data_IF_224964177357
#
_entry.id   IF_224964177357
#
_cell.length_a   1.000
_cell.length_b   1.000
_cell.length_c   1.000
_cell.angle_alpha   90.00
_cell.angle_beta   90.00
_cell.angle_gamma   90.00
#
_symmetry.space_group_name_H-M   'P 1'
#
loop_
_entity.id
_entity.type
_entity.pdbx_description
1 polymer ?
#
# COMPACT_ATOMS: atom_id res chain seq x y z
N UNK A 1 -24.52 -1.52 2.00
CA UNK A 1 -24.10 -2.20 1.14
C UNK A 1 -23.95 -2.11 0.54
N UNK A 2 -23.26 -1.67 0.50
CA UNK A 2 -22.32 -1.80 -0.22
C UNK A 2 -21.53 -3.01 -0.64
N UNK A 3 -21.86 -4.08 0.00
CA UNK A 3 -21.51 -5.00 -0.05
C UNK A 3 -20.87 -5.32 -1.48
N UNK A 4 -21.13 -5.24 -2.73
CA UNK A 4 -20.34 -5.37 -3.68
C UNK A 4 -18.80 -4.84 -3.78
N UNK A 5 -18.41 -4.24 -2.80
CA UNK A 5 -16.70 -4.02 -2.85
C UNK A 5 -15.96 -4.82 -1.48
N UNK A 6 -16.45 -5.58 -1.01
CA UNK A 6 -15.87 -6.60 -0.20
C UNK A 6 -15.03 -7.36 -0.81
N UNK A 7 -14.61 -7.27 -1.95
CA UNK A 7 -14.07 -8.21 -2.80
C UNK A 7 -12.87 -7.39 -2.99
N UNK A 8 -12.29 -6.25 -2.89
CA UNK A 8 -11.15 -5.59 -3.09
C UNK A 8 -10.26 -6.34 -1.95
N UNK A 9 -9.14 -5.84 -2.17
CA UNK A 9 -7.99 -6.36 -1.34
C UNK A 9 -8.30 -5.77 -0.16
N UNK A 10 -7.79 -6.39 1.22
CA UNK A 10 -6.92 -5.83 2.35
C UNK A 10 -6.06 -5.07 2.74
N UNK A 11 -5.89 -4.37 3.33
CA UNK A 11 -4.15 -3.59 3.81
C UNK A 11 -4.77 -3.16 5.72
N UNK A 12 -3.82 -3.64 6.07
CA UNK A 12 -4.24 -3.57 7.44
C UNK A 12 -2.71 -2.95 8.71
N UNK A 13 -2.48 -1.95 9.25
CA UNK A 13 -4.09 -1.38 10.12
C UNK A 13 -4.45 -0.48 9.12
N UNK A 14 -5.75 0.31 9.27
CA UNK A 14 -6.06 1.67 8.24
C UNK A 14 -4.81 2.69 8.94
N UNK A 15 -4.71 2.90 10.10
CA UNK A 15 -3.78 4.02 10.58
C UNK A 15 -2.34 3.21 11.26
N UNK A 16 -1.54 2.91 10.53
CA UNK A 16 -0.34 2.27 11.46
C UNK A 16 0.35 3.15 11.51
N UNK A 17 1.08 2.93 12.79
CA UNK A 17 1.90 3.59 13.38
C UNK A 17 3.02 4.26 12.75
N UNK A 18 4.07 5.11 12.87
CA UNK A 18 5.05 5.22 12.08
C UNK A 18 6.41 5.17 13.25
N UNK A 19 6.93 4.24 13.02
CA UNK A 19 8.51 3.67 14.03
C UNK A 19 9.76 3.91 13.54
N UNK A 20 10.59 4.07 14.43
CA UNK A 20 11.90 4.49 13.67
C UNK A 20 12.44 3.10 13.28
N UNK A 21 13.67 3.56 12.38
CA UNK A 21 14.21 2.53 11.26
C UNK A 21 15.58 2.07 11.95
N UNK A 22 16.03 1.05 11.54
CA UNK A 22 17.67 0.85 12.55
C UNK A 22 18.45 1.85 11.66
N UNK A 23 17.90 2.43 10.56
CA UNK A 23 18.70 3.61 9.62
C UNK A 23 18.54 4.88 10.30
N UNK A 24 19.09 5.96 11.02
CA UNK A 24 18.92 6.89 11.26
C UNK A 24 18.44 7.92 10.31
N UNK A 25 17.49 8.69 10.44
CA UNK A 25 16.86 9.78 9.80
C UNK A 25 16.43 8.52 8.52
N UNK A 26 15.57 7.58 9.00
CA UNK A 26 14.77 6.79 8.07
C UNK A 26 13.22 5.99 8.95
N UNK A 27 12.47 6.12 9.04
CA UNK A 27 11.14 5.78 9.59
C UNK A 27 10.64 4.58 9.00
N UNK A 28 10.26 3.75 9.63
CA UNK A 28 9.56 2.35 8.94
C UNK A 28 7.69 2.63 9.52
N UNK A 29 7.29 2.05 8.64
CA UNK A 29 5.42 1.76 8.58
C UNK A 29 5.62 0.24 8.55
N UNK A 30 4.87 -0.65 9.01
CA UNK A 30 4.42 -2.46 8.91
C UNK A 30 2.97 -2.35 8.35
N UNK A 31 2.75 -2.85 7.72
CA UNK A 31 1.29 -2.78 7.14
C UNK A 31 1.53 -4.44 6.92
N UNK A 32 0.03 -5.01 6.63
CA UNK A 32 -0.10 -6.31 6.07
C UNK A 32 -1.65 -6.43 5.05
N UNK A 33 -0.67 -7.26 3.92
CA UNK A 33 -1.88 -7.14 2.85
C UNK A 33 -2.28 -8.27 2.78
N UNK A 34 -3.58 -8.28 2.31
CA UNK A 34 -4.40 -9.83 2.21
C UNK A 34 -4.95 -9.78 0.57
N UNK A 35 -4.76 -10.49 -0.12
CA UNK A 35 -5.31 -10.96 -1.43
C UNK A 35 -6.75 -11.70 -1.29
N UNK A 36 -7.97 -10.81 -1.95
CA UNK A 36 -9.66 -11.00 -1.81
C UNK A 36 -9.32 -11.58 -3.18
N UNK A 37 -8.79 -11.42 -4.21
CA UNK A 37 -9.55 -10.75 -5.62
C UNK A 37 -8.58 -12.64 -6.11
N UNK A 38 -9.58 -13.39 -7.14
CA UNK A 38 -9.10 -14.71 -7.41
C UNK A 38 -8.02 -14.35 -9.46
N UNK A 39 -9.01 -12.84 -10.06
CA UNK A 39 -8.24 -12.84 -10.77
C UNK A 39 -7.06 -11.94 -10.75
N UNK A 40 -6.52 -11.18 -9.79
CA UNK A 40 -5.49 -10.11 -9.29
C UNK A 40 -4.89 -10.74 -8.56
N UNK A 41 -3.17 -10.75 -9.11
CA UNK A 41 -2.36 -11.32 -7.96
C UNK A 41 -1.22 -10.20 -8.19
N UNK A 42 -1.14 -9.07 -8.71
CA UNK A 42 -0.35 -7.75 -8.62
C UNK A 42 -0.84 -6.55 -7.75
N UNK A 43 -0.07 -6.19 -7.13
CA UNK A 43 -0.50 -4.96 -6.50
C UNK A 43 1.01 -4.12 -6.51
N UNK A 44 0.86 -2.99 -6.45
CA UNK A 44 1.74 -2.09 -6.43
C UNK A 44 1.99 -0.89 -5.10
N UNK A 45 2.56 -1.00 -4.29
CA UNK A 45 2.75 -0.04 -3.09
C UNK A 45 3.09 1.49 -3.67
N UNK A 46 2.41 2.43 -2.92
CA UNK A 46 2.70 4.00 -3.08
C UNK A 46 2.64 4.39 -1.47
N UNK A 47 3.60 5.76 -1.47
CA UNK A 47 3.57 6.49 -0.47
C UNK A 47 2.94 8.14 -0.75
N UNK A 48 2.51 8.24 -0.69
CA UNK A 48 1.92 9.69 -1.01
C UNK A 48 1.50 10.83 0.06
N UNK A 49 1.34 11.90 -0.40
CA UNK A 49 0.91 13.46 0.16
C UNK A 49 -0.36 13.53 0.41
N UNK A 50 -1.04 14.80 0.85
CA UNK A 50 -2.35 14.53 1.02
C UNK A 50 -2.90 15.32 -0.26
N UNK A 51 -2.04 15.41 -1.19
CA UNK A 51 -2.97 15.89 -2.98
C UNK A 51 -2.64 14.09 -3.45
N UNK A 52 -2.14 12.99 -2.85
CA UNK A 52 -2.07 11.74 -3.65
C UNK A 52 -0.83 11.90 -4.82
N UNK A 53 0.21 13.11 -4.25
CA UNK A 53 1.61 12.85 -5.25
C UNK A 53 2.66 11.82 -4.38
N UNK A 54 3.00 11.21 -5.20
CA UNK A 54 4.05 10.10 -4.80
C UNK A 54 5.32 10.78 -3.90
N UNK A 55 5.50 10.32 -3.23
CA UNK A 55 7.19 10.57 -2.66
C UNK A 55 7.89 9.25 -2.38
N UNK A 56 9.16 9.27 -2.51
CA UNK A 56 10.05 8.80 -2.44
C UNK A 56 9.79 7.65 -1.12
N UNK A 57 10.38 6.62 -1.01
CA UNK A 57 10.09 5.68 -0.16
C UNK A 57 11.29 3.91 -0.65
N UNK A 58 11.04 3.17 0.41
CA UNK A 58 11.50 2.07 -0.19
C UNK A 58 10.73 0.85 0.54
N UNK A 59 11.04 0.08 -0.39
CA UNK A 59 10.71 -1.41 0.46
C UNK A 59 11.15 -2.37 -0.56
N UNK A 60 10.70 -3.93 0.09
CA UNK A 60 11.64 -4.65 -0.50
C UNK A 60 11.01 -5.15 -1.98
N UNK A 61 9.78 -4.61 -2.12
CA UNK A 61 9.29 -5.08 -3.58
C UNK A 61 7.72 -3.96 -3.77
N UNK A 62 8.11 -3.10 -4.77
CA UNK A 62 7.32 -2.27 -4.64
C UNK A 62 6.09 -2.74 -5.28
N UNK A 63 5.90 -3.75 -6.13
CA UNK A 63 5.24 -4.59 -7.04
C UNK A 63 4.99 -6.10 -6.29
N UNK A 64 4.15 -6.33 -6.01
CA UNK A 64 3.66 -7.62 -4.45
C UNK A 64 2.74 -8.51 -5.94
N UNK A 65 3.49 -9.63 -6.04
CA UNK A 65 2.77 -11.14 -5.79
C UNK A 65 2.27 -12.02 -4.83
N UNK A 66 1.09 -11.84 -4.89
CA UNK A 66 0.05 -12.78 -4.18
C UNK A 66 -1.05 -13.43 -4.47
N UNK A 67 -0.75 -14.67 -4.10
CA UNK A 67 -2.15 -15.45 -4.54
C UNK A 67 -3.72 -15.12 -3.52
N UNK A 68 -4.86 -15.63 -4.52
CA UNK A 68 -5.98 -15.55 -3.56
C UNK A 68 -5.69 -16.03 -2.16
N UNK A 69 -6.33 -15.26 -1.55
CA UNK A 69 -6.34 -15.50 -0.15
C UNK A 69 -5.59 -15.43 1.01
N UNK A 70 -4.12 -15.14 -0.05
CA UNK A 70 -2.60 -14.98 1.24
C UNK A 70 -2.41 -13.72 1.67
N UNK A 71 -1.84 -13.74 2.44
CA UNK A 71 -1.12 -12.37 3.56
C UNK A 71 0.13 -12.77 3.39
N UNK A 72 0.02 -11.32 3.25
CA UNK A 72 2.13 -10.73 3.52
C UNK A 72 1.92 -9.47 4.18
N UNK A 73 3.30 -9.66 5.08
CA UNK A 73 3.28 -8.23 5.63
C UNK A 73 4.55 -7.43 4.67
N UNK A 74 4.66 -6.14 4.43
CA UNK A 74 5.87 -5.47 4.05
C UNK A 74 6.04 -4.42 4.98
N UNK A 75 7.26 -3.49 4.63
CA UNK A 75 7.22 -2.62 5.49
C UNK A 75 7.39 -1.37 4.35
N UNK A 76 7.30 -0.40 4.92
CA UNK A 76 7.82 1.21 3.76
C UNK A 76 8.75 1.58 4.66
N UNK A 77 9.66 2.33 3.87
CA UNK A 77 10.73 2.95 4.67
C UNK A 77 10.75 4.45 3.73
N UNK A 78 11.01 5.72 4.95
CA UNK A 78 11.12 6.94 4.15
C UNK A 78 11.64 7.56 5.27
N UNK A 79 12.18 8.86 4.43
CA UNK A 79 13.00 9.98 5.21
C UNK A 79 12.14 10.38 6.04
N UNK A 80 12.69 10.61 7.61
CA UNK A 80 11.97 11.19 8.73
C UNK A 80 11.79 12.64 8.38
N UNK A 81 12.63 13.54 7.62
CA UNK A 81 11.93 14.99 6.45
C UNK A 81 11.11 14.95 6.28
N UNK A 82 10.62 13.88 5.45
CA UNK A 82 9.33 13.58 4.85
C UNK A 82 7.85 13.11 5.79
N UNK A 83 7.92 13.55 6.99
CA UNK A 83 7.16 12.65 8.21
C UNK A 83 5.86 13.90 7.67
N UNK A 84 6.06 15.49 7.84
CA UNK A 84 5.43 16.45 7.73
C UNK A 84 4.19 15.89 6.36
N UNK A 85 4.59 15.29 5.56
CA UNK A 85 4.36 15.41 3.72
C UNK A 85 3.22 14.06 3.70
N UNK A 86 4.12 13.13 4.29
CA UNK A 86 3.41 11.51 3.95
C UNK A 86 2.03 11.09 5.01
N UNK A 87 1.30 11.07 3.78
CA UNK A 87 -0.22 10.93 4.41
C UNK A 87 -0.77 9.41 4.10
N UNK A 88 -0.68 9.36 3.27
CA UNK A 88 -1.19 7.66 2.60
C UNK A 88 -0.04 6.81 1.85
N UNK A 89 -0.07 5.81 2.67
CA UNK A 89 0.28 4.05 1.98
C UNK A 89 -0.53 3.66 1.46
N UNK A 90 -0.49 3.35 0.06
CA UNK A 90 -1.87 2.84 -0.69
C UNK A 90 -0.79 1.59 -1.39
N UNK A 91 -2.15 0.59 -1.92
CA UNK A 91 -1.90 -0.99 -2.57
C UNK A 91 -2.54 -0.67 -3.82
N UNK A 92 -2.63 -0.27 -4.72
CA UNK A 92 -3.41 -0.90 -5.86
C UNK A 92 -3.05 -1.49 -6.81
N UNK A 93 -4.25 -2.67 -6.91
CA UNK A 93 -4.04 -3.79 -7.82
C UNK A 93 -3.62 -3.39 -9.44
N UNK A 94 -3.18 -4.37 -10.04
CA UNK A 94 -2.66 -4.34 -11.40
C UNK A 94 -3.36 -5.46 -12.02
N UNK A 95 -3.79 -4.97 -13.49
CA UNK A 95 -3.99 -6.16 -14.19
C UNK A 95 -3.17 -6.44 -15.39
N UNK A 96 -2.09 -7.25 -15.88
CA UNK A 96 -1.21 -7.27 -16.95
C UNK A 96 -1.71 -8.15 -18.33
N UNK A 97 -1.85 -6.90 -18.93
CA UNK A 97 -2.53 -7.51 -20.02
C UNK A 97 -1.73 -7.94 -21.00
N UNK A 98 -1.35 -9.32 -21.48
CA UNK A 98 -0.13 -9.43 -22.32
C UNK A 98 -0.16 -8.77 -23.65
N UNK A 99 -1.47 -8.55 -24.39
CA UNK A 99 -1.49 -8.08 -25.41
C UNK A 99 -1.37 -6.62 -25.46
N UNK A 100 -2.03 -6.24 -24.69
CA UNK A 100 -1.66 -4.68 -24.27
C UNK A 100 -0.09 -3.52 -23.57
N UNK A 101 0.12 -4.31 -23.34
CA UNK A 101 1.26 -4.06 -22.30
C UNK A 101 0.42 -2.97 -21.56
N UNK A 102 -0.76 -3.04 -20.92
CA UNK A 102 -0.83 -1.77 -20.64
C UNK A 102 -1.48 -2.16 -18.80
N UNK A 103 -1.19 -1.65 -17.91
CA UNK A 103 -1.64 -1.98 -16.88
C UNK A 103 -3.07 -1.57 -16.44
N UNK A 104 -4.15 -1.91 -15.78
CA UNK A 104 -5.16 -1.95 -15.58
C UNK A 104 -5.82 -1.51 -14.18
N UNK A 105 -5.46 -0.55 -13.15
CA UNK A 105 -6.14 0.02 -11.77
C UNK A 105 -7.19 -0.61 -11.54
N UNK A 106 -7.51 -1.74 -10.90
CA UNK A 106 -8.90 -2.08 -10.78
C UNK A 106 -9.70 -2.01 -9.30
N UNK A 107 -8.48 -1.69 -8.30
CA UNK A 107 -8.89 -1.35 -6.48
C UNK A 107 -7.57 -0.60 -6.51
N UNK A 108 -8.24 0.17 -5.43
CA UNK A 108 -7.24 0.67 -4.36
C UNK A 108 -7.68 1.29 -3.03
N UNK A 109 -6.49 0.89 -2.22
CA UNK A 109 -6.74 0.66 -0.42
C UNK A 109 -5.68 1.52 -0.31
N UNK A 110 -6.04 2.21 0.80
CA UNK A 110 -4.95 3.20 1.68
C UNK A 110 -5.34 3.13 2.81
N UNK A 111 -4.21 3.22 3.64
CA UNK A 111 -4.00 3.57 4.84
C UNK A 111 -3.34 4.61 5.30
N UNK A 112 -4.39 5.90 5.89
CA UNK A 112 -3.47 7.23 6.77
C UNK A 112 -3.00 6.89 7.72
N UNK A 113 -1.59 7.82 7.47
CA UNK A 113 -0.74 7.98 8.75
C UNK A 113 -0.86 9.21 9.23
N UNK A 114 -0.96 8.87 10.77
CA UNK A 114 -0.89 9.84 11.29
C UNK A 114 -2.19 10.37 11.59
N UNK A 115 -3.28 9.52 11.02
CA UNK A 115 -4.31 9.84 11.31
C UNK A 115 -5.04 8.92 12.44
N UNK A 116 -6.25 9.56 13.04
CA UNK A 116 -6.73 8.50 13.89
C UNK A 116 -7.93 8.42 13.56
N UNK A 117 -8.67 7.26 14.13
CA UNK A 117 -10.31 7.01 13.97
C UNK A 117 -10.41 7.73 14.87
N UNK A 118 -11.96 8.26 14.79
CA UNK A 118 -12.80 9.71 15.16
C UNK A 118 -13.72 8.78 16.20
#
# INVERSE_FOLDING_TARGET
MLGGYAQAHEQTPAYPEIAPSHVNGVVKVQLQFLNRRKEINYYEIGLFDKNFDELNFTTQNKIIKIGYGEKTDFDVYFRKSDLDRAVYICTASKILKSNKSRAVVSSIVCSKLGGEPL
#
